data_IF_008264267545
#
_entry.id   IF_008264267545
#
_cell.length_a   1.000
_cell.length_b   1.000
_cell.length_c   1.000
_cell.angle_alpha   90.00
_cell.angle_beta   90.00
_cell.angle_gamma   90.00
#
_symmetry.space_group_name_H-M   'P 1'
#
loop_
_entity.id
_entity.type
_entity.pdbx_description
1 polymer ?
#
# COMPACT_ATOMS: atom_id res chain seq x y z
N UNK A 1 11.76 12.95 -10.45
CA UNK A 1 11.02 11.92 -10.94
C UNK A 1 10.33 11.75 -10.76
N UNK A 2 9.61 11.11 -9.49
CA UNK A 2 8.32 10.83 -8.89
C UNK A 2 7.46 11.30 -9.64
N UNK A 3 6.99 12.81 -9.13
CA UNK A 3 6.06 13.49 -9.79
C UNK A 3 5.78 13.27 -11.48
N UNK A 4 6.79 13.25 -12.02
CA UNK A 4 6.54 12.90 -13.59
C UNK A 4 6.09 11.62 -14.02
N UNK A 5 6.37 10.48 -13.11
CA UNK A 5 6.27 9.31 -13.17
C UNK A 5 4.61 9.06 -12.91
N UNK A 6 4.27 9.67 -12.05
CA UNK A 6 2.58 9.52 -11.67
C UNK A 6 2.12 10.18 -12.33
N UNK A 7 2.27 11.68 -12.96
CA UNK A 7 1.44 11.75 -13.87
C UNK A 7 1.42 11.88 -14.98
N UNK A 8 2.55 11.59 -15.31
CA UNK A 8 2.43 10.87 -17.09
C UNK A 8 2.27 9.42 -17.01
N UNK A 9 2.45 8.62 -16.67
CA UNK A 9 1.89 7.02 -16.27
C UNK A 9 0.18 7.07 -16.20
N UNK A 10 -0.05 8.05 -15.08
CA UNK A 10 -1.66 8.34 -14.75
C UNK A 10 -2.36 9.03 -16.00
N UNK A 11 -1.67 9.43 -16.55
CA UNK A 11 -2.76 10.37 -18.24
C UNK A 11 -2.81 9.13 -18.85
N UNK A 12 -1.41 8.19 -19.07
CA UNK A 12 -1.57 7.48 -20.23
C UNK A 12 -2.54 6.32 -19.94
N UNK A 13 -2.12 5.82 -18.71
CA UNK A 13 -3.13 4.72 -18.05
C UNK A 13 -4.80 4.64 -17.97
N UNK A 14 -5.08 6.02 -17.33
CA UNK A 14 -6.47 6.46 -17.70
C UNK A 14 -7.17 7.26 -18.65
N UNK A 15 -6.70 7.42 -19.27
CA UNK A 15 -7.04 7.71 -20.93
C UNK A 15 -7.23 6.60 -21.53
N UNK A 16 -6.54 5.53 -21.94
CA UNK A 16 -6.46 4.56 -22.83
C UNK A 16 -7.77 3.31 -21.94
N UNK A 17 -7.69 3.66 -20.48
CA UNK A 17 -8.71 2.62 -19.75
C UNK A 17 -10.16 3.36 -19.53
N UNK A 18 -10.21 4.43 -19.88
CA UNK A 18 -11.98 4.92 -20.54
C UNK A 18 -12.01 5.02 -21.51
N UNK A 19 -11.50 4.89 -22.63
CA UNK A 19 -11.60 5.14 -23.78
C UNK A 19 -11.48 3.83 -24.64
N UNK A 20 -10.80 2.29 -23.67
CA UNK A 20 -11.45 0.92 -23.89
C UNK A 20 -12.62 0.82 -23.41
N UNK A 21 -12.85 0.69 -22.40
CA UNK A 21 -14.35 0.25 -21.74
C UNK A 21 -15.26 1.31 -21.97
N UNK A 22 -15.44 2.57 -22.28
CA UNK A 22 -16.38 3.11 -23.21
C UNK A 22 -17.06 2.68 -24.05
N UNK A 23 -16.02 2.80 -25.30
CA UNK A 23 -16.47 2.06 -26.74
C UNK A 23 -16.57 0.71 -26.46
N UNK A 24 -15.68 -0.30 -25.71
CA UNK A 24 -16.06 -1.32 -25.30
C UNK A 24 -17.10 -1.97 -24.81
N UNK A 25 -17.54 -1.53 -24.02
CA UNK A 25 -18.36 -2.59 -22.86
C UNK A 25 -19.92 -1.23 -22.91
N UNK A 26 -19.25 -0.09 -23.09
CA UNK A 26 -21.03 0.69 -23.54
C UNK A 26 -21.50 0.67 -25.13
N UNK A 27 -20.51 1.11 -26.02
CA UNK A 27 -20.81 1.36 -27.34
C UNK A 27 -21.08 -0.19 -27.96
N UNK A 28 -19.97 -1.04 -27.64
CA UNK A 28 -19.97 -2.26 -28.72
C UNK A 28 -20.47 -3.89 -27.99
N UNK A 29 -20.81 -3.28 -26.24
CA UNK A 29 -20.84 -4.49 -26.16
C UNK A 29 -20.51 -5.80 -25.95
N UNK A 30 -19.05 -5.69 -26.13
CA UNK A 30 -17.93 -6.68 -26.06
C UNK A 30 -17.56 -7.00 -24.53
N UNK A 31 -16.81 -7.79 -24.58
CA UNK A 31 -16.64 -8.39 -23.02
C UNK A 31 -14.96 -7.23 -22.38
N UNK A 32 -15.22 -6.90 -21.44
CA UNK A 32 -14.18 -6.41 -20.65
C UNK A 32 -12.58 -6.93 -21.41
N UNK A 33 -11.67 -5.99 -21.83
CA UNK A 33 -10.01 -7.24 -22.38
C UNK A 33 -10.36 -7.66 -23.49
N UNK A 34 -11.20 -7.55 -24.49
CA UNK A 34 -11.41 -8.41 -25.43
C UNK A 34 -10.17 -8.13 -26.59
N UNK A 35 -9.87 -8.90 -27.24
CA UNK A 35 -8.39 -8.44 -27.71
C UNK A 35 -8.86 -8.04 -29.49
N UNK A 36 -10.79 -8.04 -29.43
CA UNK A 36 -11.43 -6.76 -30.60
C UNK A 36 -10.68 -5.51 -30.68
N UNK A 37 -10.54 -5.22 -29.36
CA UNK A 37 -10.41 -3.84 -28.91
C UNK A 37 -9.26 -3.35 -28.78
N UNK A 38 -8.65 -2.38 -29.93
CA UNK A 38 -7.28 -2.06 -30.03
C UNK A 38 -6.74 -0.88 -28.68
N UNK A 39 -7.57 -0.26 -28.11
CA UNK A 39 -6.94 0.22 -26.79
C UNK A 39 -6.65 -0.62 -26.03
N UNK A 40 -6.88 -2.22 -25.90
CA UNK A 40 -6.55 -3.08 -24.77
C UNK A 40 -4.72 -3.57 -24.94
N UNK A 41 -4.07 -3.73 -26.25
CA UNK A 41 -2.68 -4.06 -25.90
C UNK A 41 -1.77 -2.47 -25.72
N UNK A 42 -2.60 -1.76 -25.49
CA UNK A 42 -1.59 -0.44 -25.55
C UNK A 42 -1.94 -0.22 -23.84
N UNK A 43 -3.12 -0.35 -23.32
CA UNK A 43 -3.29 -0.41 -22.10
C UNK A 43 -2.24 -1.20 -20.89
N UNK A 44 -1.69 -2.95 -21.59
CA UNK A 44 -0.91 -3.22 -20.85
C UNK A 44 0.27 -3.34 -21.00
N UNK A 45 0.88 -2.41 -22.09
CA UNK A 45 2.25 -2.04 -21.83
C UNK A 45 2.74 -1.19 -20.40
N UNK A 46 2.27 -0.42 -19.73
CA UNK A 46 2.28 0.58 -18.83
C UNK A 46 2.32 -0.49 -17.21
N UNK A 47 1.41 -1.76 -17.62
CA UNK A 47 1.34 -2.61 -16.46
C UNK A 47 2.08 -3.14 -16.87
N UNK A 48 3.12 -3.85 -17.22
CA UNK A 48 4.31 -4.43 -17.43
C UNK A 48 5.39 -4.21 -16.82
N UNK A 49 5.91 -2.67 -16.56
CA UNK A 49 6.45 -2.50 -15.66
C UNK A 49 6.39 -1.74 -14.07
N UNK A 50 6.16 -2.80 -13.44
CA UNK A 50 6.32 -2.09 -12.22
C UNK A 50 6.40 -0.78 -11.72
N UNK A 51 7.73 -0.59 -11.61
CA UNK A 51 8.76 -0.18 -11.29
C UNK A 51 7.99 1.28 -11.10
N UNK A 52 7.54 1.86 -12.11
CA UNK A 52 6.89 3.11 -11.68
C UNK A 52 5.86 3.56 -10.41
N UNK A 53 5.09 2.37 -10.22
CA UNK A 53 4.62 2.91 -8.99
C UNK A 53 5.23 2.87 -7.32
N UNK A 54 6.39 1.76 -7.44
CA UNK A 54 7.11 2.17 -6.59
C UNK A 54 8.45 3.13 -6.45
N UNK A 55 8.09 4.15 -7.37
CA UNK A 55 8.69 5.71 -7.37
C UNK A 55 7.83 6.88 -6.17
N UNK A 56 6.41 6.30 -6.17
CA UNK A 56 5.65 6.73 -4.70
C UNK A 56 6.56 6.55 -3.70
N UNK A 57 6.94 5.67 -3.23
CA UNK A 57 7.50 5.39 -1.43
C UNK A 57 8.73 6.07 -1.70
N UNK A 58 9.36 5.72 -2.83
CA UNK A 58 11.00 6.11 -2.64
C UNK A 58 11.29 7.50 -2.75
N UNK A 59 10.24 8.17 -3.15
CA UNK A 59 10.00 9.71 -2.90
C UNK A 59 9.30 10.39 -1.21
N UNK A 60 9.08 9.36 -0.81
CA UNK A 60 8.30 10.09 0.29
C UNK A 60 9.49 9.18 1.65
N UNK A 61 10.16 7.96 1.39
CA UNK A 61 11.03 7.52 2.00
C UNK A 61 12.66 8.38 1.97
N UNK A 62 13.36 8.81 0.92
CA UNK A 62 13.85 9.50 0.77
C UNK A 62 14.23 11.03 1.74
N UNK A 63 13.18 11.90 1.73
CA UNK A 63 13.75 13.30 2.49
C UNK A 63 12.87 12.66 3.82
N UNK A 64 12.46 11.36 4.78
CA UNK A 64 12.66 11.10 6.09
C UNK A 64 13.78 10.52 6.52
N UNK A 65 14.48 10.14 5.95
CA UNK A 65 15.28 9.09 6.48
C UNK A 65 16.60 10.38 6.30
N UNK A 66 16.65 11.52 5.22
CA UNK A 66 17.90 12.42 5.38
C UNK A 66 17.11 13.47 7.04
N UNK A 67 16.56 13.33 7.35
CA UNK A 67 16.18 13.96 8.61
C UNK A 67 16.25 12.92 9.82
N UNK A 68 16.79 11.63 9.72
CA UNK A 68 17.42 11.07 10.98
C UNK A 68 18.61 10.21 10.23
N UNK A 69 19.50 11.40 10.11
CA UNK A 69 20.83 10.49 10.49
C UNK A 69 20.94 9.37 11.32
N UNK A 70 21.13 7.97 10.82
CA UNK A 70 21.47 7.06 11.63
C UNK A 70 21.46 5.85 10.72
N UNK A 71 22.68 5.85 10.05
CA UNK A 71 23.52 4.31 9.34
C UNK A 71 23.09 3.39 10.44
N UNK A 72 22.01 2.32 10.12
CA UNK A 72 21.63 1.30 10.81
C UNK A 72 20.96 0.01 10.09
N UNK A 73 22.25 -0.65 9.32
CA UNK A 73 21.75 -1.77 8.45
C UNK A 73 20.95 -3.00 9.34
N UNK A 74 20.64 -2.61 10.66
CA UNK A 74 19.77 -3.24 11.68
C UNK A 74 18.41 -2.92 11.46
N UNK A 75 18.29 -1.67 11.38
CA UNK A 75 16.31 -1.25 11.02
C UNK A 75 16.13 -1.65 9.64
N UNK A 76 16.50 -1.48 8.67
CA UNK A 76 16.57 -2.14 7.22
C UNK A 76 16.24 -3.67 7.33
N UNK A 77 17.37 -4.52 8.12
CA UNK A 77 17.15 -5.95 8.37
C UNK A 77 16.05 -6.41 9.23
N UNK A 78 15.78 -5.73 10.12
CA UNK A 78 14.74 -5.47 11.06
C UNK A 78 12.78 -5.55 10.56
N UNK A 79 13.28 -4.80 9.67
CA UNK A 79 11.77 -4.55 8.36
C UNK A 79 11.59 -5.45 7.17
N UNK A 80 13.04 -6.20 6.92
CA UNK A 80 13.77 -7.40 5.88
C UNK A 80 12.73 -8.28 6.40
N UNK A 81 13.00 -9.03 8.14
CA UNK A 81 13.21 -10.16 8.96
C UNK A 81 11.74 -10.25 8.95
N UNK A 82 10.75 -9.34 9.60
CA UNK A 82 9.57 -9.15 9.77
C UNK A 82 8.64 -9.59 8.52
N UNK A 83 8.53 -8.54 7.61
CA UNK A 83 8.43 -8.69 6.28
C UNK A 83 8.16 -9.98 5.93
N UNK A 84 9.54 -10.93 6.11
CA UNK A 84 9.65 -12.41 5.74
C UNK A 84 9.07 -13.29 6.35
N UNK A 85 8.58 -13.01 7.33
CA UNK A 85 8.03 -13.58 8.92
C UNK A 85 6.16 -13.53 8.61
N UNK A 86 6.67 -11.98 7.84
CA UNK A 86 4.43 -11.85 7.74
C UNK A 86 4.10 -12.75 6.39
N UNK A 87 5.14 -12.66 5.91
CA UNK A 87 4.88 -13.50 4.07
C UNK A 87 4.95 -14.62 4.30
N UNK A 88 5.57 -15.24 4.95
CA UNK A 88 5.98 -17.01 4.94
C UNK A 88 4.56 -18.02 5.59
N UNK A 89 4.00 -17.37 6.61
CA UNK A 89 3.03 -17.89 7.41
C UNK A 89 1.60 -18.15 7.05
N UNK A 90 0.92 -17.22 5.95
CA UNK A 90 -0.25 -17.30 5.23
C UNK A 90 -0.33 -18.02 4.21
N UNK A 91 -0.60 -19.30 3.78
CA UNK A 91 -1.37 -20.18 2.13
C UNK A 91 -2.43 -19.91 1.95
N UNK A 92 -3.35 -19.03 1.60
CA UNK A 92 -4.65 -18.96 0.68
C UNK A 92 -5.08 -19.82 -0.14
N UNK A 93 -5.63 -20.77 0.40
CA UNK A 93 -6.40 -22.05 -0.58
C UNK A 93 -7.78 -21.48 -1.52
N UNK A 94 -8.86 -20.30 -0.70
CA UNK A 94 -9.74 -19.87 -1.25
C UNK A 94 -9.98 -18.18 -1.90
N UNK A 95 -11.04 -17.88 -2.50
CA UNK A 95 -11.00 -16.81 -3.17
C UNK A 95 -11.65 -15.12 -1.97
N UNK A 96 -12.47 -16.09 -1.39
CA UNK A 96 -12.99 -14.86 -0.43
C UNK A 96 -11.97 -14.87 1.02
N UNK A 97 -10.97 -15.48 0.79
CA UNK A 97 -10.19 -15.57 2.03
C UNK A 97 -8.78 -13.99 1.58
N UNK A 98 -8.70 -13.68 0.18
CA UNK A 98 -7.58 -13.14 0.23
C UNK A 98 -7.59 -11.49 0.79
N UNK A 99 -8.88 -10.63 0.78
CA UNK A 99 -9.27 -9.65 1.37
C UNK A 99 -8.67 -10.08 3.26
N UNK A 100 -9.22 -10.65 3.85
CA UNK A 100 -9.09 -10.93 4.87
C UNK A 100 -7.80 -11.58 4.99
N UNK A 101 -6.62 -12.10 4.25
CA UNK A 101 -5.23 -12.43 4.38
C UNK A 101 -4.49 -10.90 4.36
N UNK A 102 -4.82 -9.87 3.62
CA UNK A 102 -3.95 -9.25 3.40
C UNK A 102 -4.13 -8.41 4.31
N UNK A 103 -5.48 -8.23 4.89
CA UNK A 103 -6.07 -7.83 6.26
C UNK A 103 -5.11 -8.50 7.41
N UNK A 104 -4.72 -9.77 7.62
CA UNK A 104 -4.15 -10.11 8.52
C UNK A 104 -2.66 -9.94 8.32
N UNK A 105 -2.20 -9.68 7.13
CA UNK A 105 -0.89 -9.23 6.87
C UNK A 105 -0.25 -8.24 7.57
N UNK A 106 -1.41 -6.70 6.97
CA UNK A 106 -1.60 -5.59 7.77
C UNK A 106 -1.20 -5.89 9.44
N UNK A 107 -2.10 -6.54 9.72
CA UNK A 107 -2.28 -6.47 11.59
C UNK A 107 -0.94 -7.28 12.00
N UNK A 108 -0.86 -7.98 11.15
CA UNK A 108 0.88 -9.07 11.43
C UNK A 108 2.08 -8.83 11.39
N UNK A 109 1.82 -7.83 10.60
CA UNK A 109 3.27 -6.87 10.16
C UNK A 109 3.50 -5.39 11.16
N UNK A 110 2.42 -4.76 11.62
CA UNK A 110 2.03 -4.00 12.74
C UNK A 110 2.47 -4.52 13.85
N UNK A 111 2.05 -5.94 14.31
CA UNK A 111 2.39 -6.45 15.49
C UNK A 111 3.48 -6.97 15.67
N UNK A 112 3.96 -7.28 15.19
CA UNK A 112 5.79 -7.36 14.65
C UNK A 112 6.15 -6.56 14.59
N UNK A 113 6.17 -5.36 14.12
CA UNK A 113 7.23 -4.20 13.87
C UNK A 113 6.93 -3.42 15.26
N UNK A 114 5.66 -3.38 16.15
CA UNK A 114 5.92 -2.70 17.46
C UNK A 114 6.65 -3.27 18.51
N UNK A 115 6.73 -4.99 18.66
CA UNK A 115 7.95 -5.10 19.25
C UNK A 115 9.72 -4.88 18.61
N UNK A 116 8.90 -4.99 17.51
CA UNK A 116 10.55 -4.84 16.58
C UNK A 116 10.86 -3.26 17.29
N UNK A 117 10.53 -2.06 17.25
CA UNK A 117 10.37 -0.79 17.34
C UNK A 117 10.83 -1.31 19.48
N UNK A 118 10.30 -1.55 20.03
CA UNK A 118 10.31 -1.81 21.59
C UNK A 118 11.91 -2.01 21.55
N UNK A 119 12.45 -3.10 21.44
CA UNK A 119 13.48 -4.07 21.30
C UNK A 119 14.68 -2.82 21.04
N UNK A 120 14.14 -2.29 19.82
CA UNK A 120 15.12 -1.26 19.15
C UNK A 120 15.49 0.25 20.17
N UNK A 121 14.46 0.47 20.51
CA UNK A 121 14.64 1.47 21.15
C UNK A 121 15.33 1.36 22.63
N UNK A 122 14.90 0.06 23.00
CA UNK A 122 15.80 -0.13 24.19
C UNK A 122 17.11 -0.67 24.14
N UNK A 123 17.51 -1.08 22.91
CA UNK A 123 18.88 -1.59 23.16
C UNK A 123 19.45 0.16 22.08
N UNK A 124 19.07 0.70 21.05
CA UNK A 124 19.76 1.50 20.58
C UNK A 124 19.61 2.83 20.70
N UNK A 125 18.92 3.63 22.28
CA UNK A 125 19.00 4.48 22.85
C UNK A 125 18.82 5.02 24.14
N UNK A 126 19.91 5.59 24.65
CA UNK A 126 20.26 5.79 26.18
C UNK A 126 18.54 6.28 26.59
N UNK A 127 18.81 6.20 28.14
CA UNK A 127 17.36 5.97 28.57
C UNK A 127 16.77 7.53 29.21
N UNK A 128 17.92 8.46 28.94
CA UNK A 128 17.33 10.11 28.79
C UNK A 128 18.58 10.33 27.59
N UNK A 129 17.95 11.56 26.89
CA UNK A 129 18.26 12.26 25.91
C UNK A 129 17.97 13.94 25.45
N UNK A 130 18.48 14.63 24.83
CA UNK A 130 18.08 15.77 24.83
C UNK A 130 17.88 16.44 23.42
N UNK A 131 16.43 16.93 23.24
CA UNK A 131 16.61 17.08 21.38
C UNK A 131 15.92 19.12 21.94
N UNK A 132 16.20 19.32 20.22
CA UNK A 132 16.13 20.73 20.16
C UNK A 132 15.21 20.84 20.16
N UNK A 133 14.52 21.80 20.61
CA UNK A 133 12.65 22.19 20.31
C UNK A 133 13.10 23.83 20.67
N UNK A 134 12.61 24.42 19.35
CA UNK A 134 12.97 26.31 19.14
C UNK A 134 13.87 26.96 19.69
N UNK A 135 15.58 26.54 19.79
CA UNK A 135 16.17 27.03 20.51
C UNK A 135 16.39 26.57 22.07
N UNK A 136 15.49 25.13 22.72
CA UNK A 136 15.69 24.73 23.84
C UNK A 136 16.20 23.33 23.71
N UNK A 137 16.75 23.14 24.64
CA UNK A 137 17.21 20.91 24.96
C UNK A 137 16.34 20.92 25.86
N UNK A 138 15.20 20.14 24.74
CA UNK A 138 14.09 19.47 25.74
C UNK A 138 14.22 18.06 26.24
N UNK A 139 14.63 17.82 27.21
CA UNK A 139 14.98 16.16 27.58
C UNK A 139 13.56 15.39 27.48
N UNK A 140 14.36 14.30 26.61
CA UNK A 140 13.29 12.98 26.43
C UNK A 140 13.56 11.87 26.69
N UNK A 141 12.72 11.04 27.15
CA UNK A 141 12.61 9.56 27.46
C UNK A 141 12.95 8.59 26.35
N UNK A 142 14.09 7.54 26.44
CA UNK A 142 13.49 6.62 25.21
C UNK A 142 11.80 6.21 24.55
N UNK A 143 10.80 5.55 26.35
CA UNK A 143 9.78 5.46 25.85
C UNK A 143 9.10 6.37 25.28
N UNK A 144 9.39 7.93 25.58
CA UNK A 144 8.27 8.73 24.66
C UNK A 144 8.51 8.58 23.30
N UNK A 145 9.65 8.44 23.04
CA UNK A 145 10.04 8.30 21.54
C UNK A 145 9.86 6.56 21.29
N UNK A 146 9.47 5.51 21.57
CA UNK A 146 8.83 4.49 21.24
C UNK A 146 6.91 4.50 21.20
N UNK A 147 6.29 5.26 22.29
CA UNK A 147 4.89 5.71 21.68
C UNK A 147 4.90 6.33 20.64
N UNK A 148 5.55 7.34 20.18
CA UNK A 148 5.21 8.26 19.44
C UNK A 148 5.66 7.48 17.65
N UNK A 149 6.93 6.11 17.76
CA UNK A 149 6.67 5.91 16.44
C UNK A 149 5.51 4.77 16.54
N UNK A 150 5.25 4.54 17.72
CA UNK A 150 4.06 3.20 17.81
C UNK A 150 2.86 4.13 17.39
N UNK A 151 2.50 4.89 18.05
CA UNK A 151 1.50 5.97 17.68
C UNK A 151 1.15 6.03 16.12
N UNK A 152 2.12 6.27 15.10
CA UNK A 152 2.50 6.84 13.35
C UNK A 152 1.68 5.20 13.44
N UNK A 153 2.25 4.43 13.46
CA UNK A 153 2.58 2.92 12.78
C UNK A 153 0.60 2.28 13.20
N UNK A 154 0.47 2.74 14.72
CA UNK A 154 -1.44 2.29 14.84
C UNK A 154 -1.98 3.57 14.22
N UNK A 155 -1.59 4.67 13.57
CA UNK A 155 -2.18 5.35 12.76
C UNK A 155 -2.68 4.75 11.10
N UNK A 156 -1.48 4.63 10.73
CA UNK A 156 -1.22 3.58 9.73
C UNK A 156 -2.58 2.31 9.64
N UNK A 157 -2.47 2.01 10.32
CA UNK A 157 -3.30 0.65 10.78
C UNK A 157 -4.73 1.12 10.53
N UNK A 158 -4.76 2.42 11.26
CA UNK A 158 -6.25 2.50 11.29
C UNK A 158 -6.84 2.95 9.87
N UNK A 159 -6.20 3.96 8.94
CA UNK A 159 -6.26 4.43 7.88
C UNK A 159 -6.51 3.29 6.84
N UNK A 160 -5.38 2.29 7.04
CA UNK A 160 -5.49 0.96 6.33
C UNK A 160 -6.98 0.58 6.47
N UNK A 161 -7.73 0.29 7.60
CA UNK A 161 -9.18 -0.22 7.81
C UNK A 161 -10.11 0.98 7.10
N UNK A 162 -9.92 1.96 7.42
CA UNK A 162 -10.76 3.08 7.17
C UNK A 162 -11.34 2.67 6.00
N UNK A 163 -9.73 3.07 5.04
CA UNK A 163 -10.12 2.70 3.49
C UNK A 163 -10.61 1.67 3.12
N UNK A 164 -9.98 0.47 3.81
CA UNK A 164 -10.88 -0.79 3.08
C UNK A 164 -12.18 -1.13 3.31
N UNK A 165 -12.96 -0.19 4.76
CA UNK A 165 -14.71 -0.39 4.40
C UNK A 165 -15.12 0.34 3.86
N UNK A 166 -14.46 1.62 2.86
CA UNK A 166 -14.96 2.43 1.82
C UNK A 166 -14.59 2.08 0.59
N UNK A 167 -13.53 1.14 0.52
CA UNK A 167 -13.41 0.84 -0.83
C UNK A 167 -13.99 -0.84 -1.38
N UNK A 168 -14.02 -1.75 -0.08
CA UNK A 168 -14.43 -3.05 -0.65
C UNK A 168 -15.87 -3.28 -0.72
N UNK A 169 -16.35 -3.90 -1.68
CA UNK A 169 -17.14 -4.77 -1.84
C UNK A 169 -18.43 -5.57 -0.88
N UNK A 170 -17.45 -5.97 -0.10
CA UNK A 170 -18.07 -6.88 1.07
C UNK A 170 -18.84 -5.97 1.95
N UNK A 171 -18.31 -4.20 1.70
CA UNK A 171 -18.86 -3.85 2.69
C UNK A 171 -20.17 -2.95 2.49
N UNK A 172 -21.24 -2.02 3.69
CA UNK A 172 -22.55 -1.21 2.63
C UNK A 172 -22.08 -0.57 2.08
N UNK A 173 -21.06 0.96 2.09
CA UNK A 173 -20.71 2.12 1.62
C UNK A 173 -20.93 1.87 -0.05
N UNK A 174 -20.19 0.63 -0.21
CA UNK A 174 -19.75 0.21 -1.90
C UNK A 174 -21.06 -0.49 -2.55
N UNK A 175 -21.66 -1.41 -1.82
CA UNK A 175 -23.17 -2.02 -2.01
C UNK A 175 -23.85 -0.55 -1.92
N UNK A 176 -24.01 -0.06 -1.36
CA UNK A 176 -24.82 1.16 -1.46
C UNK A 176 -24.97 2.10 -2.73
N UNK A 177 -23.06 2.02 -3.32
CA UNK A 177 -23.02 2.87 -4.38
C UNK A 177 -23.36 2.18 -5.63
N UNK A 178 -23.23 0.59 -5.63
CA UNK A 178 -23.69 -0.46 -6.66
C UNK A 178 -24.88 -0.15 -6.77
N UNK A 179 -26.15 -0.05 -5.98
CA UNK A 179 -27.34 -0.33 -6.07
C UNK A 179 -28.04 1.11 -6.35
N UNK A 180 -27.21 2.31 -6.25
CA UNK A 180 -27.77 3.39 -6.92
C UNK A 180 -27.25 3.99 -8.34
N UNK A 181 -26.75 2.45 -9.05
CA UNK A 181 -26.67 2.33 -10.12
C UNK A 181 -28.17 2.44 -10.87
N UNK A 182 -29.04 1.85 -10.12
CA UNK A 182 -30.04 1.04 -10.42
C UNK A 182 -31.50 2.19 -10.66
N UNK A 183 -30.78 3.79 -10.50
CA UNK A 183 -31.55 4.84 -10.55
C UNK A 183 -31.01 5.48 -11.97
N UNK A 184 -29.45 5.22 -12.58
CA UNK A 184 -29.17 5.71 -13.52
C UNK A 184 -27.57 6.03 -13.24
N UNK A 185 -26.90 6.26 -14.33
CA UNK A 185 -25.30 6.74 -13.89
C UNK A 185 -25.08 8.05 -13.18
N UNK A 186 -26.14 8.91 -13.03
CA UNK A 186 -25.69 10.35 -12.83
C UNK A 186 -25.57 9.99 -11.09
N UNK A 187 -26.85 9.22 -10.17
CA UNK A 187 -26.73 9.04 -9.46
C UNK A 187 -25.84 8.37 -8.64
N UNK A 188 -25.15 6.98 -9.08
CA UNK A 188 -23.72 6.84 -8.99
C UNK A 188 -23.01 7.25 -8.76
N UNK A 189 -22.51 8.97 -9.71
CA UNK A 189 -21.60 9.61 -9.20
C UNK A 189 -21.73 10.55 -8.28
N UNK A 190 -22.94 10.95 -7.89
CA UNK A 190 -23.62 11.37 -6.62
C UNK A 190 -23.16 10.75 -5.53
N UNK A 191 -23.53 9.79 -5.27
CA UNK A 191 -23.23 8.75 -4.60
C UNK A 191 -21.55 8.26 -4.26
N UNK A 192 -20.77 8.46 -5.76
CA UNK A 192 -19.39 8.04 -5.26
C UNK A 192 -18.59 8.98 -4.38
N UNK A 193 -18.82 10.67 -4.62
CA UNK A 193 -18.43 11.76 -4.50
C UNK A 193 -18.99 11.62 -2.92
N UNK A 194 -20.04 11.66 -2.63
CA UNK A 194 -20.48 11.71 -1.26
C UNK A 194 -20.00 10.62 -0.54
N UNK A 195 -19.72 9.32 -0.74
CA UNK A 195 -18.80 8.37 -0.07
C UNK A 195 -17.28 8.81 0.20
N UNK A 196 -16.64 9.46 -0.85
CA UNK A 196 -15.59 10.52 -0.88
C UNK A 196 -14.99 11.07 0.10
N UNK A 197 -16.08 12.24 0.43
CA UNK A 197 -16.27 12.85 1.31
C UNK A 197 -16.60 12.55 2.73
N UNK A 198 -17.12 11.39 2.55
CA UNK A 198 -17.21 11.19 3.47
C UNK A 198 -16.17 10.19 4.47
N UNK A 199 -15.54 9.38 3.56
CA UNK A 199 -14.13 8.31 4.38
C UNK A 199 -13.37 8.80 4.64
N UNK A 200 -12.93 10.44 4.29
CA UNK A 200 -11.78 11.51 4.88
C UNK A 200 -12.04 12.13 6.41
N UNK A 201 -12.93 11.93 6.79
CA UNK A 201 -13.68 11.85 8.35
C UNK A 201 -12.66 11.59 9.15
N UNK A 202 -12.41 10.21 8.74
CA UNK A 202 -11.39 8.92 10.25
C UNK A 202 -10.41 9.82 10.22
N UNK A 203 -9.44 9.41 9.02
CA UNK A 203 -8.25 9.38 8.73
C UNK A 203 -7.68 10.94 9.06
N UNK A 204 -8.23 11.86 8.78
CA UNK A 204 -8.03 13.11 9.03
C UNK A 204 -7.90 13.14 10.85
N UNK A 205 -8.97 12.99 11.57
CA UNK A 205 -8.85 12.83 13.27
C UNK A 205 -7.67 11.65 13.67
N UNK A 206 -7.70 10.22 13.10
CA UNK A 206 -6.34 9.86 13.25
C UNK A 206 -5.07 10.88 13.52
N UNK A 207 -5.08 11.37 11.78
CA UNK A 207 -3.83 11.80 11.32
C UNK A 207 -3.64 13.47 12.77
N UNK A 208 -4.81 13.84 13.00
CA UNK A 208 -4.71 14.84 13.99
C UNK A 208 -4.24 14.60 15.38
N UNK A 209 -4.53 13.13 15.72
CA UNK A 209 -4.30 12.78 17.37
C UNK A 209 -2.71 12.23 17.36
N UNK A 210 -2.20 11.68 15.56
CA UNK A 210 -0.98 11.17 15.81
C UNK A 210 -0.13 12.40 15.82
N UNK A 211 -0.39 13.40 15.12
CA UNK A 211 0.04 14.81 15.72
C UNK A 211 0.31 15.59 17.00
N UNK A 212 -0.76 15.25 17.42
CA UNK A 212 -0.98 16.09 18.84
C UNK A 212 -0.19 15.44 19.52
N UNK A 213 0.25 13.77 20.18
CA UNK A 213 0.58 13.21 20.78
C UNK A 213 2.00 13.24 20.31
N UNK A 214 2.49 13.21 18.99
CA UNK A 214 3.75 13.29 18.61
C UNK A 214 4.18 14.55 19.23
N UNK A 215 3.91 15.28 18.60
CA UNK A 215 4.22 16.93 18.94
C UNK A 215 4.33 17.33 20.65
N UNK A 216 3.49 16.72 21.33
CA UNK A 216 3.80 17.13 22.78
C UNK A 216 4.75 16.35 23.20
N UNK A 217 5.13 14.94 22.84
CA UNK A 217 6.08 14.39 23.47
C UNK A 217 7.73 15.11 23.50
N UNK A 218 7.94 14.91 21.71
CA UNK A 218 9.47 15.27 21.49
C UNK A 218 8.95 16.13 20.14
N UNK A 219 7.99 17.32 19.97
CA UNK A 219 7.99 18.72 19.32
C UNK A 219 8.58 17.79 17.49
N UNK A 220 8.92 18.41 17.03
CA UNK A 220 9.07 18.06 15.20
C UNK A 220 10.02 16.88 15.12
N UNK A 221 10.80 16.73 16.05
CA UNK A 221 11.61 15.02 15.87
C UNK A 221 10.52 13.79 15.91
N UNK A 222 9.90 13.89 17.38
CA UNK A 222 8.38 13.14 17.36
C UNK A 222 7.81 13.40 16.04
N UNK A 223 7.37 13.73 15.66
CA UNK A 223 6.33 14.04 14.17
C UNK A 223 7.32 13.09 12.69
N UNK A 224 8.57 13.42 12.64
CA UNK A 224 8.70 12.54 11.79
C UNK A 224 9.41 11.51 12.41
N UNK A 225 9.48 11.23 13.15
CA UNK A 225 9.67 9.43 13.74
C UNK A 225 8.48 8.62 13.59
N UNK A 226 7.09 9.50 13.69
CA UNK A 226 5.93 9.21 14.21
C UNK A 226 5.62 9.13 12.58
N UNK A 227 5.97 9.62 11.57
CA UNK A 227 5.82 9.76 10.30
C UNK A 227 6.59 8.26 9.58
N UNK A 228 8.03 7.89 10.38
CA UNK A 228 8.46 6.94 9.72
C UNK A 228 8.24 5.38 10.66
N UNK A 229 7.66 5.81 11.53
CA UNK A 229 6.51 4.84 12.14
C UNK A 229 5.35 4.29 11.32
N UNK A 230 4.57 5.37 10.42
CA UNK A 230 3.63 4.67 9.52
C UNK A 230 4.13 4.33 8.38
N UNK A 231 5.58 4.94 7.54
CA UNK A 231 6.00 4.08 6.55
C UNK A 231 7.01 2.67 6.87
N UNK A 232 6.82 2.22 8.47
CA UNK A 232 7.95 0.97 8.87
C UNK A 232 7.35 -0.32 8.05
N UNK A 233 6.16 -0.06 7.65
CA UNK A 233 5.58 -1.13 7.16
C UNK A 233 5.48 -1.30 5.60
N UNK A 234 5.98 -0.60 4.68
CA UNK A 234 5.91 0.09 3.51
C UNK A 234 6.06 -1.38 2.46
N UNK A 235 6.99 -2.07 2.84
CA UNK A 235 7.25 -3.23 2.18
C UNK A 235 6.00 -4.32 1.95
N UNK A 236 5.48 -4.61 3.21
CA UNK A 236 4.23 -5.24 3.10
C UNK A 236 3.18 -4.22 2.21
N UNK A 237 3.10 -3.11 2.65
CA UNK A 237 2.16 -2.20 2.07
C UNK A 237 2.34 -2.04 0.01
N UNK A 238 3.75 -2.13 0.13
CA UNK A 238 3.83 -2.60 -1.57
C UNK A 238 3.47 -3.48 -2.31
N UNK A 239 3.61 -4.38 -2.02
CA UNK A 239 3.58 -5.86 -1.87
C UNK A 239 2.11 -6.02 -1.88
N UNK A 240 1.53 -5.37 -1.75
CA UNK A 240 -0.68 -5.65 -1.29
C UNK A 240 -0.50 -4.67 -2.28
N UNK A 241 -0.05 -2.98 -2.56
CA UNK A 241 -0.45 -2.42 -3.25
C UNK A 241 0.28 -2.83 -5.15
N UNK A 242 1.32 -3.36 -5.51
CA UNK A 242 1.68 -4.04 -6.12
C UNK A 242 0.75 -5.51 -6.77
N UNK A 243 -0.33 -5.88 -5.76
CA UNK A 243 -1.13 -6.81 -6.42
C UNK A 243 -1.90 -6.77 -7.58
N UNK A 244 -2.40 -5.24 -7.28
CA UNK A 244 -3.61 -4.85 -7.87
C UNK A 244 -3.52 -5.07 -9.65
N UNK A 245 -2.53 -4.56 -10.08
CA UNK A 245 -2.23 -4.04 -11.15
C UNK A 245 -1.41 -4.97 -12.18
N UNK A 246 -0.82 -5.86 -11.20
CA UNK A 246 -0.72 -7.43 -11.68
C UNK A 246 -1.72 -8.24 -11.66
N UNK A 247 -2.36 -8.29 -11.40
CA UNK A 247 -3.61 -9.21 -11.20
C UNK A 247 -4.61 -8.29 -12.41
N UNK A 248 -4.39 -7.63 -12.74
CA UNK A 248 -5.42 -6.48 -13.33
C UNK A 248 -4.52 -7.07 -15.00
N UNK A 249 -3.52 -7.21 -14.99
CA UNK A 249 -2.70 -7.31 -16.65
C UNK A 249 -2.59 -8.91 -16.64
N UNK A 250 -2.38 -9.65 -15.49
CA UNK A 250 -2.62 -11.29 -15.89
C UNK A 250 -4.59 -11.56 -16.42
N UNK A 251 -5.45 -10.95 -15.61
CA UNK A 251 -6.88 -10.81 -15.71
C UNK A 251 -7.50 -10.37 -17.47
N UNK A 252 -5.99 -9.74 -17.99
CA UNK A 252 -6.46 -9.39 -19.55
C UNK A 252 -5.60 -10.40 -20.49
N UNK A 253 -4.39 -10.87 -19.70
CA UNK A 253 -3.94 -11.28 -21.09
C UNK A 253 -4.57 -12.84 -20.92
N UNK A 254 -5.09 -13.16 -20.12
CA UNK A 254 -6.09 -15.10 -20.28
C UNK A 254 -7.56 -14.35 -21.04
N UNK A 255 -8.07 -12.89 -20.63
CA UNK A 255 -8.97 -12.99 -21.99
C UNK A 255 -8.44 -12.60 -23.10
N UNK A 256 -7.28 -11.81 -23.41
CA UNK A 256 -6.96 -11.53 -24.88
C UNK A 256 -6.45 -13.56 -25.72
N UNK A 257 -5.98 -14.59 -24.56
CA UNK A 257 -5.77 -15.86 -25.12
C UNK A 257 -7.01 -16.51 -25.46
N UNK A 258 -8.01 -16.42 -25.22
CA UNK A 258 -9.23 -16.84 -25.69
C UNK A 258 -9.24 -17.92 -24.35
N UNK A 259 -9.83 -18.02 -23.00
CA UNK A 259 -9.50 -18.89 -21.95
C UNK A 259 -10.15 -18.86 -21.60
N UNK A 260 -10.89 -20.04 -21.13
CA UNK A 260 -12.28 -20.29 -20.54
C UNK A 260 -12.27 -18.98 -19.25
N UNK A 261 -13.91 -18.76 -19.20
CA UNK A 261 -14.00 -18.24 -17.85
C UNK A 261 -13.57 -18.44 -16.82
N UNK A 262 -13.86 -19.56 -16.38
CA UNK A 262 -13.19 -20.68 -15.06
C UNK A 262 -12.37 -19.68 -14.95
N UNK A 263 -10.77 -19.83 -15.80
CA UNK A 263 -9.95 -19.18 -15.76
C UNK A 263 -9.75 -17.70 -15.31
N UNK A 264 -10.16 -17.04 -15.91
CA UNK A 264 -10.76 -15.66 -15.72
C UNK A 264 -10.76 -15.90 -14.43
N UNK A 265 -12.19 -15.72 -13.98
CA UNK A 265 -12.49 -16.00 -12.67
C UNK A 265 -11.48 -16.15 -11.61
N UNK A 266 -10.71 -17.30 -12.26
CA UNK A 266 -9.58 -18.09 -10.81
C UNK A 266 -8.34 -16.99 -11.40
N UNK A 267 -8.00 -16.00 -11.91
CA UNK A 267 -6.93 -15.30 -12.26
C UNK A 267 -6.93 -14.15 -11.37
N UNK A 268 -8.33 -13.40 -11.59
CA UNK A 268 -8.69 -12.39 -11.05
C UNK A 268 -8.80 -13.01 -9.59
N UNK A 269 -9.19 -14.21 -9.11
CA UNK A 269 -9.12 -14.42 -7.79
C UNK A 269 -7.99 -15.36 -7.38
N UNK A 270 -6.85 -15.55 -8.07
CA UNK A 270 -5.97 -16.74 -7.55
C UNK A 270 -4.90 -16.03 -7.53
N UNK A 271 -4.18 -15.07 -8.13
CA UNK A 271 -3.20 -14.13 -8.08
C UNK A 271 -2.38 -14.24 -6.81
N UNK A 272 -2.56 -14.24 -5.95
CA UNK A 272 -2.22 -14.51 -4.54
C UNK A 272 -1.19 -15.18 -4.11
N UNK A 273 -1.60 -16.46 -5.05
CA UNK A 273 -0.75 -17.55 -4.71
C UNK A 273 0.68 -17.84 -5.43
N UNK A 274 1.08 -16.60 -6.67
CA UNK A 274 2.15 -16.23 -7.52
C UNK A 274 3.25 -15.22 -6.40
N UNK A 275 2.56 -14.01 -5.71
CA UNK A 275 2.75 -12.93 -5.31
C UNK A 275 3.70 -13.29 -4.12
N UNK A 276 3.25 -14.41 -3.75
CA UNK A 276 4.09 -15.31 -2.10
C UNK A 276 5.64 -15.58 -2.74
N UNK A 277 5.23 -16.25 -4.10
CA UNK A 277 6.55 -16.36 -4.60
C UNK A 277 7.33 -15.18 -5.39
N UNK A 278 6.74 -14.15 -5.73
CA UNK A 278 7.32 -13.05 -5.67
C UNK A 278 8.41 -12.29 -4.88
N UNK A 279 8.05 -12.78 -3.31
CA UNK A 279 9.03 -12.28 -2.33
C UNK A 279 10.38 -13.39 -2.63
N UNK A 280 10.05 -14.23 -2.59
CA UNK A 280 10.90 -15.54 -2.92
C UNK A 280 11.93 -14.94 -4.17
N UNK A 281 11.37 -14.66 -5.23
CA UNK A 281 12.06 -13.73 -6.48
C UNK A 281 12.77 -12.26 -6.39
N UNK A 282 12.32 -11.83 -5.43
CA UNK A 282 13.24 -10.84 -4.95
C UNK A 282 14.62 -11.05 -4.29
N UNK A 283 14.04 -12.48 -3.41
CA UNK A 283 15.77 -12.90 -2.92
C UNK A 283 16.53 -13.68 -3.95
N UNK A 284 15.65 -14.11 -5.24
CA UNK A 284 16.87 -14.63 -6.26
C UNK A 284 17.64 -14.03 -6.82
N UNK A 285 17.18 -12.69 -6.91
CA UNK A 285 17.40 -11.75 -8.10
C UNK A 285 18.70 -11.15 -6.76
N UNK A 286 18.30 -10.65 -5.41
CA UNK A 286 19.52 -9.98 -4.20
C UNK A 286 20.05 -11.39 -3.90
N UNK A 287 20.06 -12.74 -4.11
CA UNK A 287 21.31 -13.40 -3.94
C UNK A 287 22.16 -13.21 -6.11
N UNK A 288 21.60 -12.54 -7.01
CA UNK A 288 22.34 -12.63 -8.02
C UNK A 288 23.09 -11.31 -7.70
N UNK A 289 22.42 -10.58 -7.06
CA UNK A 289 23.00 -9.11 -7.15
C UNK A 289 24.46 -9.25 -6.06
N UNK A 290 24.11 -10.03 -4.96
CA UNK A 290 25.53 -10.12 -4.33
C UNK A 290 26.20 -11.29 -4.57
N UNK A 291 26.10 -12.14 -5.43
CA UNK A 291 27.06 -12.63 -5.97
C UNK A 291 27.77 -12.22 -7.49
N UNK A 292 27.15 -10.87 -7.96
CA UNK A 292 27.87 -10.00 -8.79
C UNK A 292 28.72 -8.98 -8.46
N UNK A 293 28.76 -8.76 -6.93
CA UNK A 293 29.72 -8.18 -6.57
C UNK A 293 30.35 -8.62 -5.01
N UNK A 294 30.93 -9.69 -6.04
CA UNK A 294 31.88 -10.14 -4.98
C UNK A 294 32.97 -11.39 -6.12
#
# INVERSE_FOLDING_TARGET
MALFSIVGGGIYTKVVDVGADLVGKVERNIPEDDPRNPAFPVFLAPHANPCVRCTKCFTCVCPTHCTVIADNVGDIAICLITTLFATNFFETKAVEEIEPALKKQLIISTALMAIGIAIVTWVALPSSFTIFTFGEQKQVKNWQLFFCVAIGLWTGLVIGFVTEYYTSNAYSPVQDVADSCRTGAATNVIFRFALGYKSIIIPIFAIAISIFVSFSLAAMYAMAVAALGMLSTIATGLAIDAYGPISESAGGNVEMAGMSQRIRERTENNIYHSIIRFSRFAEAELKLFHSQHR
#
